data_IF_160352582750
#
_entry.id   IF_160352582750
#
_cell.length_a   1.000
_cell.length_b   1.000
_cell.length_c   1.000
_cell.angle_alpha   90.00
_cell.angle_beta   90.00
_cell.angle_gamma   90.00
#
_symmetry.space_group_name_H-M   'P 1'
#
loop_
_entity.id
_entity.type
_entity.pdbx_description
1 polymer ?
#
# COMPACT_ATOMS: atom_id res chain seq x y z
N UNK A 1 47.23 16.14 14.96
CA UNK A 1 46.49 15.04 15.98
C UNK A 1 45.43 14.64 15.02
N UNK A 2 45.28 13.80 14.30
CA UNK A 2 44.22 13.42 12.59
C UNK A 2 43.05 12.67 13.16
N UNK A 3 41.97 13.68 12.43
CA UNK A 3 40.77 12.78 12.44
C UNK A 3 40.38 11.49 11.77
N UNK A 4 41.15 11.32 10.87
CA UNK A 4 41.53 10.10 10.30
C UNK A 4 41.54 8.59 11.48
N UNK A 5 42.26 8.96 12.51
CA UNK A 5 42.21 7.56 13.22
C UNK A 5 41.38 6.91 13.98
N UNK A 6 40.25 7.92 14.50
CA UNK A 6 38.94 7.51 15.02
C UNK A 6 37.96 6.93 14.41
N UNK A 7 38.17 6.81 12.89
CA UNK A 7 36.97 6.08 11.89
C UNK A 7 37.53 5.01 11.77
N UNK A 8 38.70 4.38 12.07
CA UNK A 8 39.49 3.04 12.38
C UNK A 8 38.95 2.32 13.36
N UNK A 9 38.29 2.65 14.10
CA UNK A 9 38.54 2.03 15.63
C UNK A 9 37.05 1.07 15.34
N UNK A 10 36.22 1.38 14.40
CA UNK A 10 34.92 0.73 14.49
C UNK A 10 34.84 0.46 13.16
N UNK A 11 35.69 -0.45 12.70
CA UNK A 11 36.30 -1.24 11.22
C UNK A 11 35.60 -2.61 11.24
N UNK A 12 34.85 -2.87 10.57
CA UNK A 12 33.76 -4.05 10.03
C UNK A 12 34.24 -5.19 9.70
N UNK A 13 36.18 -5.25 9.39
CA UNK A 13 36.57 -6.51 9.70
C UNK A 13 36.68 -7.28 11.03
N UNK A 14 36.13 -6.90 11.76
CA UNK A 14 35.62 -7.68 13.07
C UNK A 14 34.60 -8.56 13.09
N UNK A 15 33.69 -8.11 11.96
CA UNK A 15 32.79 -9.22 11.65
C UNK A 15 32.77 -9.74 10.76
N UNK A 16 33.85 -10.42 10.19
CA UNK A 16 33.73 -11.54 9.15
C UNK A 16 34.09 -10.82 8.31
N UNK A 17 34.66 -11.97 7.04
CA UNK A 17 35.22 -11.46 5.19
C UNK A 17 33.72 -10.69 4.74
N UNK A 18 32.87 -11.21 5.14
CA UNK A 18 31.48 -10.69 4.72
C UNK A 18 31.00 -9.09 4.49
N UNK A 19 31.99 -7.98 5.93
CA UNK A 19 31.51 -7.05 6.01
C UNK A 19 32.49 -6.15 5.13
N UNK A 20 32.96 -6.67 4.49
CA UNK A 20 34.38 -5.34 3.44
C UNK A 20 33.16 -5.23 2.37
N UNK A 21 32.37 -7.03 1.74
CA UNK A 21 32.12 -6.95 0.77
C UNK A 21 30.42 -6.41 0.73
N UNK A 22 29.92 -6.21 1.86
CA UNK A 22 28.57 -5.46 2.12
C UNK A 22 28.63 -4.11 2.18
N UNK A 23 29.95 -3.53 2.81
CA UNK A 23 30.02 -2.60 2.96
C UNK A 23 30.34 -1.95 1.41
N UNK A 24 31.16 -1.86 0.79
CA UNK A 24 31.31 -2.40 -0.53
C UNK A 24 30.01 -1.93 -1.39
N UNK A 25 28.82 -3.09 -1.52
CA UNK A 25 27.89 -3.38 -1.93
C UNK A 25 26.95 -1.98 -1.31
N UNK A 26 26.99 -1.44 -0.09
CA UNK A 26 25.73 -0.40 0.32
C UNK A 26 26.49 0.99 -0.34
N UNK A 27 28.02 0.68 -0.06
CA UNK A 27 28.30 2.13 -0.79
C UNK A 27 28.40 2.24 -2.55
N UNK A 28 28.21 1.05 -3.29
CA UNK A 28 28.07 1.12 -4.68
C UNK A 28 26.28 1.56 -4.68
N UNK A 29 25.60 1.04 -3.56
CA UNK A 29 23.76 0.80 -3.50
C UNK A 29 23.39 2.82 -3.50
N UNK A 30 24.99 3.14 -2.62
CA UNK A 30 24.34 4.59 -2.09
C UNK A 30 25.17 5.25 -3.09
N UNK A 31 25.68 5.01 -3.86
CA UNK A 31 26.59 5.80 -4.83
C UNK A 31 25.33 5.34 -6.49
N UNK A 32 24.83 4.52 -6.59
CA UNK A 32 23.73 3.96 -7.57
C UNK A 32 22.22 4.88 -7.79
N UNK A 33 22.09 5.06 -6.09
CA UNK A 33 21.20 6.12 -5.98
C UNK A 33 21.20 7.12 -6.22
N UNK A 34 22.64 8.03 -5.41
CA UNK A 34 22.93 9.20 -5.69
C UNK A 34 23.47 9.39 -7.30
N UNK A 35 23.83 8.80 -8.22
CA UNK A 35 24.35 8.63 -9.44
C UNK A 35 23.27 8.71 -10.36
N UNK A 36 22.07 8.26 -10.18
CA UNK A 36 21.02 8.04 -11.18
C UNK A 36 20.75 9.28 -11.85
N UNK A 37 21.22 9.65 -13.24
CA UNK A 37 21.09 10.27 -14.17
C UNK A 37 19.57 10.17 -14.49
N UNK A 38 18.87 11.49 -14.28
CA UNK A 38 17.65 11.67 -14.71
C UNK A 38 17.32 11.64 -16.46
N UNK A 39 16.43 10.42 -16.16
CA UNK A 39 15.98 10.81 -18.22
C UNK A 39 15.12 12.42 -18.02
N UNK A 40 15.29 13.09 -18.80
CA UNK A 40 14.49 14.39 -19.45
C UNK A 40 13.26 14.39 -18.77
N UNK A 41 12.66 15.14 -18.73
CA UNK A 41 11.02 15.67 -17.95
C UNK A 41 10.10 15.53 -19.06
N UNK A 42 9.34 14.53 -19.46
CA UNK A 42 8.81 13.80 -20.41
C UNK A 42 7.02 14.18 -20.02
N UNK A 43 6.48 15.08 -20.60
CA UNK A 43 4.66 14.88 -20.42
C UNK A 43 4.49 13.41 -19.76
N UNK A 44 4.99 12.41 -20.38
CA UNK A 44 4.29 11.24 -19.75
C UNK A 44 4.66 10.77 -18.43
N UNK A 45 5.63 11.69 -17.57
CA UNK A 45 6.13 11.17 -16.16
C UNK A 45 5.05 11.61 -15.69
N UNK A 46 4.14 12.57 -15.76
CA UNK A 46 2.82 13.45 -15.13
C UNK A 46 1.82 12.65 -15.58
N UNK A 47 1.18 12.71 -16.72
CA UNK A 47 -0.39 11.98 -17.38
C UNK A 47 -0.16 10.76 -16.99
N UNK A 48 1.03 9.68 -16.84
CA UNK A 48 0.98 8.62 -16.71
C UNK A 48 0.68 7.97 -15.04
N UNK A 49 1.23 8.44 -13.85
CA UNK A 49 0.94 8.03 -12.66
C UNK A 49 -0.82 8.75 -12.11
N UNK A 50 -1.03 9.92 -12.86
CA UNK A 50 -2.49 9.98 -13.17
C UNK A 50 -3.66 9.37 -13.65
N UNK A 51 -2.68 8.85 -15.37
CA UNK A 51 -4.18 7.78 -15.60
C UNK A 51 -4.10 6.91 -14.99
N UNK A 52 -3.04 6.54 -14.20
CA UNK A 52 -3.03 4.92 -13.54
C UNK A 52 -3.67 4.85 -12.46
N UNK A 53 -3.45 6.27 -11.56
CA UNK A 53 -4.96 6.54 -10.36
C UNK A 53 -5.90 6.41 -11.03
N UNK A 54 -6.29 7.49 -12.19
CA UNK A 54 -7.46 7.45 -12.49
C UNK A 54 -8.45 5.88 -12.96
N UNK A 55 -7.56 5.03 -13.49
CA UNK A 55 -7.97 4.04 -13.76
C UNK A 55 -8.19 3.05 -12.58
N UNK A 56 -7.67 2.84 -11.56
CA UNK A 56 -7.61 2.29 -10.08
C UNK A 56 -8.78 2.37 -9.90
N UNK A 57 -9.06 3.99 -9.41
CA UNK A 57 -10.75 4.11 -8.75
C UNK A 57 -11.73 3.80 -9.84
N UNK A 58 -11.52 4.31 -11.09
CA UNK A 58 -12.66 3.99 -11.88
C UNK A 58 -13.22 2.49 -11.91
N UNK A 59 -11.71 1.50 -11.93
CA UNK A 59 -12.34 0.25 -11.66
C UNK A 59 -12.67 -0.21 -10.40
N UNK A 60 -12.72 0.39 -9.09
CA UNK A 60 -13.67 0.23 -7.81
C UNK A 60 -14.45 0.70 -8.21
N UNK A 61 -14.71 1.70 -8.40
CA UNK A 61 -16.20 2.16 -9.15
C UNK A 61 -17.53 1.95 -9.63
N UNK A 62 -16.96 1.04 -10.86
CA UNK A 62 -17.49 0.12 -11.61
C UNK A 62 -18.03 -0.74 -11.23
N UNK A 63 -17.09 -1.50 -10.58
CA UNK A 63 -17.07 -2.81 -9.64
C UNK A 63 -18.03 -2.57 -8.57
N UNK A 64 -18.46 -1.74 -7.84
CA UNK A 64 -19.08 -1.35 -6.90
C UNK A 64 -20.62 -1.51 -7.47
N UNK A 65 -20.53 -0.53 -8.41
CA UNK A 65 -21.67 0.26 -9.11
C UNK A 65 -22.28 -1.58 -9.48
N UNK A 66 -21.88 -2.34 -10.27
CA UNK A 66 -22.54 -3.42 -11.08
C UNK A 66 -22.93 -4.46 -9.66
N UNK A 67 -22.23 -4.34 -8.48
CA UNK A 67 -22.49 -5.12 -7.80
C UNK A 67 -23.75 -4.39 -6.40
N UNK A 68 -23.79 -3.46 -6.81
CA UNK A 68 -24.79 -3.01 -6.01
C UNK A 68 -25.88 -2.87 -6.99
N UNK A 69 -26.11 -2.81 -8.29
CA UNK A 69 -26.96 -3.25 -9.70
C UNK A 69 -27.40 -4.26 -8.96
N UNK A 70 -26.52 -5.29 -8.74
CA UNK A 70 -27.15 -6.40 -8.51
C UNK A 70 -27.80 -7.11 -7.60
N UNK A 71 -27.51 -6.53 -6.97
CA UNK A 71 -28.17 -6.80 -5.49
C UNK A 71 -29.85 -5.80 -4.87
N UNK A 72 -29.44 -4.77 -5.78
CA UNK A 72 -30.99 -4.17 -5.78
C UNK A 72 -31.79 -4.51 -6.36
N UNK A 73 -31.30 -5.24 -7.84
CA UNK A 73 -32.27 -5.92 -8.26
C UNK A 73 -32.45 -7.35 -7.78
N UNK A 74 -31.61 -8.27 -7.11
CA UNK A 74 -32.03 -9.46 -6.51
C UNK A 74 -33.10 -8.56 -5.25
N UNK A 75 -33.24 -7.74 -4.80
CA UNK A 75 -33.80 -7.59 -3.37
C UNK A 75 -34.91 -7.20 -4.07
N UNK A 76 -35.40 -6.06 -5.18
CA UNK A 76 -36.65 -5.79 -6.23
C UNK A 76 -37.38 -7.39 -6.34
N UNK A 77 -36.68 -8.54 -6.73
CA UNK A 77 -37.88 -9.64 -6.93
C UNK A 77 -37.70 -10.11 -5.71
N UNK A 78 -37.72 -9.58 -4.85
CA UNK A 78 -38.40 -10.05 -2.76
C UNK A 78 -39.45 -9.35 -2.34
N UNK A 79 -39.77 -8.14 -2.95
CA UNK A 79 -41.24 -7.64 -2.61
C UNK A 79 -41.31 -6.48 -1.39
N UNK A 80 -40.13 -6.98 -0.85
CA UNK A 80 -39.77 -6.27 0.69
C UNK A 80 -39.05 -4.91 0.22
N UNK A 81 -38.71 -4.55 -1.07
CA UNK A 81 -37.60 -3.97 -1.38
C UNK A 81 -38.66 -2.66 -2.39
N UNK A 82 -39.71 -2.93 -2.61
CA UNK A 82 -40.56 -1.92 -3.16
C UNK A 82 -41.16 -1.08 -1.93
N UNK A 83 -41.07 -1.87 -0.88
CA UNK A 83 -41.27 -1.14 0.16
C UNK A 83 -40.38 0.02 0.86
N UNK A 84 -38.99 -0.02 0.41
CA UNK A 84 -38.07 0.37 1.30
C UNK A 84 -38.09 1.51 0.38
N UNK A 85 -38.09 1.01 -1.15
CA UNK A 85 -37.74 2.60 -2.18
C UNK A 85 -38.98 3.28 -2.20
N UNK A 86 -40.58 2.69 -1.52
CA UNK A 86 -41.35 4.35 -1.31
C UNK A 86 -40.66 4.90 -0.05
N UNK A 87 -40.18 4.67 0.74
CA UNK A 87 -39.44 4.89 1.93
C UNK A 87 -38.34 5.88 1.72
N UNK A 88 -37.45 5.59 1.10
CA UNK A 88 -36.22 6.55 0.16
C UNK A 88 -34.63 5.80 1.06
N UNK A 89 -34.29 4.59 0.18
CA UNK A 89 -33.46 4.36 0.64
C UNK A 89 -32.12 5.01 1.19
N UNK A 90 -31.73 5.29 1.97
CA UNK A 90 -30.17 6.11 2.56
C UNK A 90 -29.26 5.75 2.29
N UNK A 91 -28.24 7.01 1.96
CA UNK A 91 -26.47 6.33 1.74
C UNK A 91 -26.14 5.50 2.74
N UNK A 92 -27.06 5.15 3.85
CA UNK A 92 -26.02 4.02 4.75
C UNK A 92 -26.76 2.85 4.53
N UNK A 93 -28.22 2.41 3.97
CA UNK A 93 -28.82 1.38 3.85
C UNK A 93 -28.23 0.76 2.28
N UNK A 94 -27.33 1.49 1.31
CA UNK A 94 -26.72 1.39 0.35
C UNK A 94 -25.51 1.18 0.27
N UNK A 95 -24.37 1.56 1.75
CA UNK A 95 -23.56 1.52 2.06
C UNK A 95 -23.40 -0.06 2.98
N UNK A 96 -24.57 -0.15 3.65
CA UNK A 96 -24.83 -1.20 3.98
C UNK A 96 -24.66 -2.70 3.01
N UNK A 97 -25.50 -2.22 2.26
CA UNK A 97 -25.51 -3.45 1.03
C UNK A 97 -24.24 -3.76 0.28
N UNK A 98 -23.43 -2.51 0.17
CA UNK A 98 -22.36 -2.90 -0.89
C UNK A 98 -21.10 -3.76 0.39
N UNK A 99 -21.06 -3.26 1.50
CA UNK A 99 -20.20 -3.94 3.01
C UNK A 99 -20.65 -5.42 2.72
N UNK A 100 -21.53 -5.88 2.54
CA UNK A 100 -21.52 -7.63 3.06
C UNK A 100 -20.54 -8.58 1.61
N UNK A 101 -20.33 -8.15 0.23
CA UNK A 101 -19.52 -8.43 -0.26
C UNK A 101 -17.99 -8.03 -0.68
N UNK A 102 -17.48 -6.96 0.25
CA UNK A 102 -16.46 -6.04 -0.22
C UNK A 102 -14.86 -6.76 -0.35
N UNK A 103 -14.76 -8.00 0.04
CA UNK A 103 -13.69 -9.15 0.37
C UNK A 103 -14.10 -9.67 -1.32
N UNK A 104 -15.11 -9.75 -1.61
CA UNK A 104 -15.26 -10.25 -2.81
C UNK A 104 -15.03 -9.57 -4.05
N UNK A 105 -15.38 -8.07 -4.12
CA UNK A 105 -15.63 -6.83 -4.71
C UNK A 105 -13.78 -6.75 -5.01
N UNK A 106 -13.33 -6.63 -3.74
CA UNK A 106 -11.50 -6.62 -3.39
C UNK A 106 -10.71 -7.57 -4.52
N UNK A 107 -11.23 -8.78 -4.45
CA UNK A 107 -10.70 -9.95 -5.29
C UNK A 107 -10.65 -9.69 -6.81
N UNK A 108 -12.00 -9.34 -7.05
CA UNK A 108 -12.61 -9.13 -8.39
C UNK A 108 -11.46 -7.91 -9.06
N UNK A 109 -11.76 -6.68 -8.57
CA UNK A 109 -11.14 -5.57 -8.99
C UNK A 109 -9.36 -5.51 -8.82
N UNK A 110 -9.17 -6.43 -7.92
CA UNK A 110 -7.25 -6.31 -7.58
C UNK A 110 -6.75 -7.48 -9.11
N UNK A 111 -7.89 -8.41 -9.47
CA UNK A 111 -7.49 -9.01 -10.34
C UNK A 111 -6.87 -8.15 -12.05
N UNK A 112 -8.18 -7.41 -11.94
CA UNK A 112 -8.63 -6.61 -13.05
C UNK A 112 -7.12 -5.61 -12.80
N UNK A 113 -6.67 -4.81 -12.32
CA UNK A 113 -5.47 -4.16 -11.81
C UNK A 113 -4.52 -4.75 -12.19
N UNK A 114 -4.49 -5.89 -11.72
CA UNK A 114 -2.64 -6.78 -11.28
C UNK A 114 -2.69 -6.90 -13.09
N UNK A 115 -3.97 -7.32 -13.55
CA UNK A 115 -4.05 -7.80 -14.87
C UNK A 115 -3.44 -6.16 -16.07
N UNK A 116 -3.90 -5.24 -15.97
CA UNK A 116 -3.76 -3.75 -16.20
C UNK A 116 -2.63 -3.48 -15.96
N UNK A 117 -1.98 -3.29 -14.92
CA UNK A 117 -0.45 -2.67 -14.54
C UNK A 117 0.40 -3.74 -15.35
N UNK A 118 0.45 -5.24 -15.09
CA UNK A 118 1.05 -6.16 -15.96
C UNK A 118 1.18 -6.14 -17.21
N UNK A 119 0.52 -5.53 -17.87
CA UNK A 119 0.37 -5.80 -19.27
C UNK A 119 1.04 -4.13 -19.70
N UNK A 120 0.34 -3.03 -18.39
CA UNK A 120 1.27 -1.71 -18.81
C UNK A 120 3.00 -2.17 -18.31
N UNK A 121 3.11 -2.56 -18.10
CA UNK A 121 4.38 -2.78 -16.85
C UNK A 121 5.32 -3.59 -18.63
N UNK A 122 4.68 -4.49 -18.81
CA UNK A 122 5.76 -5.38 -20.12
C UNK A 122 5.57 -5.02 -21.18
N UNK A 123 4.77 -4.15 -21.46
CA UNK A 123 4.98 -2.69 -22.94
C UNK A 123 6.26 -2.24 -22.87
N UNK A 124 6.71 -1.63 -21.89
CA UNK A 124 7.95 -0.53 -21.91
C UNK A 124 9.77 -1.05 -21.34
N UNK A 125 9.83 -0.78 -22.22
CA UNK A 125 11.20 -0.93 -22.30
C UNK A 125 12.28 -0.02 -21.42
N UNK A 126 11.31 1.07 -21.14
CA UNK A 126 12.04 2.28 -20.33
C UNK A 126 11.56 1.84 -18.76
N UNK A 127 10.83 1.07 -18.61
CA UNK A 127 10.40 0.22 -17.07
C UNK A 127 11.63 -0.44 -17.05
N UNK A 128 12.17 -1.56 -17.86
CA UNK A 128 12.50 -2.26 -17.03
C UNK A 128 13.95 -2.46 -16.67
N UNK A 129 14.23 -0.97 -16.50
CA UNK A 129 15.20 -0.67 -15.90
C UNK A 129 14.94 -0.58 -14.45
N UNK A 130 13.52 -0.40 -14.19
CA UNK A 130 13.33 0.15 -12.89
C UNK A 130 12.46 -0.97 -12.53
N UNK A 131 11.97 -2.27 -13.24
CA UNK A 131 10.97 -3.10 -13.40
C UNK A 131 12.03 -4.45 -12.71
N UNK A 132 11.89 -4.31 -11.59
CA UNK A 132 13.00 -5.49 -10.67
C UNK A 132 12.45 -6.87 -9.83
N UNK A 133 12.16 -7.46 -11.01
CA UNK A 133 11.88 -8.90 -10.45
C UNK A 133 13.54 -9.71 -10.50
N UNK A 134 14.15 -8.96 -11.05
CA UNK A 134 15.76 -9.27 -11.78
C UNK A 134 17.00 -9.31 -10.80
N UNK A 135 16.71 -8.31 -9.36
CA UNK A 135 17.51 -8.14 -8.56
C UNK A 135 17.15 -9.29 -7.26
N UNK A 136 18.39 -10.10 -6.88
CA UNK A 136 18.47 -11.25 -6.10
C UNK A 136 18.62 -10.29 -4.86
N UNK A 137 17.49 -10.61 -3.52
CA UNK A 137 17.20 -9.86 -2.60
C UNK A 137 17.91 -11.21 -1.44
N UNK A 138 18.96 -10.55 -0.69
CA UNK A 138 19.94 -11.17 0.40
C UNK A 138 18.78 -11.63 1.49
N UNK A 139 19.01 -12.71 2.37
CA UNK A 139 18.25 -12.67 3.50
C UNK A 139 18.18 -11.72 4.24
N UNK A 140 18.81 -11.02 4.64
CA UNK A 140 19.00 -9.53 5.48
C UNK A 140 17.94 -8.53 5.05
N UNK A 141 17.85 -8.44 3.53
CA UNK A 141 17.11 -7.65 3.10
C UNK A 141 15.41 -8.20 3.11
N UNK A 142 15.16 -9.56 3.61
CA UNK A 142 13.72 -9.76 4.32
C UNK A 142 13.61 -9.87 5.42
N UNK A 143 15.04 -9.80 6.63
CA UNK A 143 14.83 -9.63 8.13
C UNK A 143 14.38 -8.65 7.56
N UNK A 144 14.95 -7.70 7.36
CA UNK A 144 14.94 -5.89 7.10
C UNK A 144 13.62 -5.58 6.79
N UNK A 145 13.12 -6.43 6.23
CA UNK A 145 11.59 -5.59 5.02
C UNK A 145 10.98 -6.23 6.55
N UNK A 146 10.77 -7.41 7.11
CA UNK A 146 9.86 -8.13 8.10
C UNK A 146 9.76 -6.98 9.68
N UNK A 147 11.06 -6.66 9.42
CA UNK A 147 10.85 -5.63 10.99
C UNK A 147 10.69 -4.05 10.35
N UNK A 148 10.68 -3.93 9.40
CA UNK A 148 10.04 -2.58 9.25
C UNK A 148 8.36 -2.91 8.74
N UNK A 149 7.99 -3.84 8.24
CA UNK A 149 6.33 -4.39 8.32
C UNK A 149 5.89 -4.09 9.93
N UNK A 150 6.78 -5.17 11.00
CA UNK A 150 6.05 -4.85 12.03
C UNK A 150 6.25 -3.63 12.86
N UNK A 151 7.26 -3.15 12.62
CA UNK A 151 7.07 -1.51 12.95
C UNK A 151 6.39 -1.01 12.40
N UNK A 152 5.95 -0.60 11.44
CA UNK A 152 4.62 -0.10 10.80
C UNK A 152 3.38 -0.41 11.38
N UNK A 153 3.57 -1.95 11.29
CA UNK A 153 2.04 -2.23 12.49
C UNK A 153 1.89 -1.78 13.82
N UNK A 154 2.89 -2.18 14.63
CA UNK A 154 3.16 -1.10 15.60
C UNK A 154 3.16 0.10 15.60
N UNK A 155 3.15 0.87 14.81
CA UNK A 155 2.83 2.19 14.39
C UNK A 155 2.09 2.87 14.87
N UNK A 156 0.98 1.36 13.46
CA UNK A 156 -0.14 1.82 13.36
C UNK A 156 -1.20 1.98 14.39
N UNK A 157 -0.70 1.24 15.52
CA UNK A 157 -1.16 0.31 17.00
C UNK A 157 -1.17 1.58 17.70
N UNK A 158 -0.33 2.10 17.63
CA UNK A 158 0.45 3.30 18.50
C UNK A 158 -0.28 4.54 18.57
N UNK A 159 -0.92 4.70 17.12
CA UNK A 159 -1.33 5.88 16.52
C UNK A 159 -2.99 5.35 16.78
N UNK A 160 -3.52 4.77 16.85
CA UNK A 160 -4.81 4.38 17.30
C UNK A 160 -5.22 4.44 18.63
N UNK A 161 -4.18 3.55 19.28
CA UNK A 161 -4.13 4.24 21.22
C UNK A 161 -3.84 5.53 21.29
N UNK A 162 -3.59 6.02 20.76
CA UNK A 162 -3.49 7.33 20.66
C UNK A 162 -4.55 8.44 20.64
N UNK A 163 -5.18 7.78 19.69
CA UNK A 163 -6.38 8.70 18.95
C UNK A 163 -7.80 8.25 20.19
N UNK A 164 -7.50 7.55 20.64
CA UNK A 164 -8.62 6.78 21.33
C UNK A 164 -8.46 7.42 23.02
N UNK A 165 -7.24 7.29 23.49
CA UNK A 165 -6.77 8.25 24.58
C UNK A 165 -7.05 9.67 24.56
N UNK A 166 -7.74 10.31 23.23
CA UNK A 166 -7.74 11.55 22.43
C UNK A 166 -9.28 11.49 22.69
N UNK A 167 -10.02 10.65 22.63
CA UNK A 167 -11.14 10.47 21.73
C UNK A 167 -12.39 11.41 22.71
N UNK A 168 -11.67 10.97 24.05
CA UNK A 168 -13.02 11.87 25.81
C UNK A 168 -12.72 13.21 25.62
N UNK A 169 -11.54 13.69 24.88
CA UNK A 169 -11.00 14.94 25.07
C UNK A 169 -11.27 15.94 23.77
N UNK A 170 -11.49 15.61 22.85
CA UNK A 170 -11.85 16.22 21.55
C UNK A 170 -12.79 15.73 20.58
N UNK A 171 -14.22 16.11 20.49
CA UNK A 171 -15.03 15.77 19.63
C UNK A 171 -14.84 15.44 18.23
N UNK A 172 -13.74 16.30 17.75
CA UNK A 172 -13.50 16.03 16.47
C UNK A 172 -12.45 14.73 16.22
N UNK A 173 -12.02 14.19 16.82
CA UNK A 173 -11.13 12.78 17.70
C UNK A 173 -12.16 11.99 17.28
N UNK A 174 -12.97 12.00 18.50
CA UNK A 174 -14.22 10.80 18.34
C UNK A 174 -14.89 10.98 17.17
N UNK A 175 -15.41 11.88 16.39
CA UNK A 175 -16.17 12.02 15.11
C UNK A 175 -15.34 11.30 13.83
N UNK A 176 -13.86 11.68 13.69
CA UNK A 176 -12.70 10.61 13.25
C UNK A 176 -12.79 9.54 13.46
N UNK A 177 -12.85 9.04 14.49
CA UNK A 177 -12.72 7.36 15.33
C UNK A 177 -13.94 6.61 14.79
N UNK A 178 -15.21 7.60 15.21
CA UNK A 178 -16.19 6.92 14.61
C UNK A 178 -16.52 5.86 13.19
N UNK A 179 -16.27 7.42 12.59
CA UNK A 179 -16.10 7.62 10.85
C UNK A 179 -15.42 6.58 10.16
N UNK A 180 -14.08 6.34 10.98
CA UNK A 180 -13.31 5.23 10.55
C UNK A 180 -13.78 3.80 11.44
N UNK A 181 -14.54 3.77 12.05
CA UNK A 181 -14.97 2.08 12.45
C UNK A 181 -16.18 1.84 11.67
N UNK A 182 -16.64 2.53 11.16
CA UNK A 182 -18.19 2.39 10.50
C UNK A 182 -17.53 1.64 8.96
N UNK A 183 -16.22 2.25 8.59
CA UNK A 183 -15.55 1.48 7.24
C UNK A 183 -15.08 0.48 7.65
N UNK A 184 -14.20 0.70 8.70
CA UNK A 184 -13.34 -0.68 8.82
C UNK A 184 -14.44 -2.00 9.40
N UNK A 185 -15.31 -1.79 10.36
CA UNK A 185 -15.98 -2.84 10.97
C UNK A 185 -16.58 -3.31 9.90
N UNK A 186 -16.95 -2.65 8.30
CA UNK A 186 -17.99 -3.44 7.03
C UNK A 186 -16.92 -4.31 6.53
N UNK A 187 -15.38 -4.09 6.82
CA UNK A 187 -14.75 -5.03 6.07
C UNK A 187 -14.73 -6.03 6.70
N UNK A 188 -14.69 -6.26 8.49
CA UNK A 188 -14.49 -7.94 9.02
C UNK A 188 -15.69 -8.12 9.06
N UNK A 189 -17.15 -7.71 8.20
CA UNK A 189 -18.44 -8.17 8.19
C UNK A 189 -17.74 -9.67 7.19
N UNK A 190 -17.09 -9.73 6.40
CA UNK A 190 -17.10 -10.82 5.33
C UNK A 190 -16.33 -11.76 6.02
N UNK A 191 -16.58 -13.44 4.95
CA UNK A 191 -15.70 -14.24 5.74
C UNK A 191 -14.25 -14.47 5.13
N UNK A 192 -13.99 -15.18 5.99
CA UNK A 192 -12.69 -15.07 6.41
C UNK A 192 -11.33 -15.95 5.28
N UNK A 193 -11.99 -16.11 3.92
CA UNK A 193 -11.14 -16.59 3.48
C UNK A 193 -11.39 -15.65 2.07
N UNK A 194 -12.48 -14.92 1.79
CA UNK A 194 -12.27 -13.77 0.76
C UNK A 194 -11.60 -12.59 1.05
N UNK A 195 -11.70 -12.50 2.31
CA UNK A 195 -10.94 -11.19 3.09
C UNK A 195 -9.35 -11.83 3.21
N UNK A 196 -8.98 -12.69 3.46
CA UNK A 196 -7.72 -12.95 3.03
C UNK A 196 -7.12 -13.20 1.79
N UNK A 197 -7.31 -13.58 0.93
CA UNK A 197 -7.68 -13.54 -0.47
C UNK A 197 -7.31 -12.10 -1.37
N UNK A 198 -8.95 -11.42 -0.71
CA UNK A 198 -8.78 -9.84 -1.58
C UNK A 198 -7.48 -9.19 -0.45
N UNK A 199 -8.10 -8.94 0.48
CA UNK A 199 -7.22 -7.74 1.08
C UNK A 199 -5.86 -8.31 1.66
N UNK A 200 -5.30 -9.11 2.36
CA UNK A 200 -4.05 -9.52 2.15
C UNK A 200 -3.09 -9.84 1.46
N UNK A 201 -3.52 -10.36 -0.16
CA UNK A 201 -2.63 -11.09 -0.90
C UNK A 201 -3.16 -9.47 -2.57
N UNK A 202 -4.21 -9.85 -2.91
CA UNK A 202 -4.73 -9.36 -4.36
C UNK A 202 -4.40 -7.63 -4.49
N UNK A 203 -5.14 -7.27 -3.10
CA UNK A 203 -4.92 -5.74 -3.12
C UNK A 203 -3.72 -5.45 -2.84
N UNK A 204 -2.57 -5.96 -2.03
CA UNK A 204 -0.79 -5.59 -1.65
C UNK A 204 -0.37 -5.83 -3.29
N UNK A 205 -0.66 -7.12 -3.77
CA UNK A 205 -0.08 -7.05 -5.31
C UNK A 205 -0.34 -5.67 -6.73
N UNK A 206 -1.90 -5.34 -6.36
CA UNK A 206 -2.19 -4.25 -7.13
C UNK A 206 -1.76 -3.07 -6.92
N UNK A 207 -1.66 -2.93 -5.15
CA UNK A 207 -1.10 -1.24 -5.30
C UNK A 207 0.28 -1.20 -5.04
N UNK A 208 1.12 -2.09 -4.76
CA UNK A 208 2.28 -2.39 -4.95
C UNK A 208 2.97 -2.17 -7.04
N UNK A 209 2.32 -2.64 -7.32
CA UNK A 209 2.23 -2.35 -8.91
C UNK A 209 1.63 -0.94 -9.19
N UNK A 210 1.08 -0.75 -9.06
CA UNK A 210 0.66 0.82 -9.32
C UNK A 210 1.66 1.76 -8.68
N UNK A 211 1.71 1.82 -6.84
CA UNK A 211 2.23 3.00 -6.30
C UNK A 211 4.14 2.41 -6.59
N UNK A 212 4.58 1.80 -6.44
CA UNK A 212 6.15 1.24 -6.61
C UNK A 212 6.38 1.08 -8.19
N UNK A 213 5.77 0.37 -8.91
CA UNK A 213 5.98 -0.06 -10.36
C UNK A 213 5.48 1.02 -11.20
N UNK A 214 4.41 1.65 -10.60
CA UNK A 214 4.06 2.94 -11.96
C UNK A 214 4.56 4.14 -11.42
N UNK A 215 3.71 4.20 -10.17
CA UNK A 215 3.42 5.70 -9.99
C UNK A 215 5.37 6.63 -9.38
N UNK A 216 5.85 5.54 -8.16
CA UNK A 216 7.67 5.78 -7.65
C UNK A 216 8.19 5.97 -8.69
N UNK A 217 8.18 4.65 -9.66
CA UNK A 217 9.03 4.86 -11.15
C UNK A 217 8.95 6.13 -11.91
N UNK A 218 7.69 7.09 -12.14
CA UNK A 218 7.72 7.86 -13.10
C UNK A 218 8.39 8.92 -12.29
N UNK A 219 7.77 8.77 -10.95
CA UNK A 219 7.98 10.25 -10.21
C UNK A 219 9.98 10.01 -10.25
N UNK A 220 10.84 8.88 -9.86
CA UNK A 220 11.92 9.29 -10.13
C UNK A 220 12.80 9.44 -11.18
N UNK A 221 12.05 9.71 -12.15
CA UNK A 221 12.36 10.05 -13.94
C UNK A 221 12.91 11.60 -13.59
N UNK A 222 12.28 12.63 -12.77
CA UNK A 222 12.21 13.94 -12.32
C UNK A 222 12.26 14.34 -11.26
N UNK A 223 11.84 13.48 -10.20
CA UNK A 223 12.25 13.90 -8.45
C UNK A 223 13.74 13.00 -8.17
N UNK A 224 13.97 13.35 -7.20
CA UNK A 224 15.36 12.66 -6.32
C UNK A 224 14.52 11.74 -5.72
N UNK A 225 15.27 10.41 -5.06
CA UNK A 225 14.58 9.40 -5.08
C UNK A 225 13.90 9.39 -3.57
N UNK A 226 14.47 10.00 -2.81
CA UNK A 226 13.95 10.74 -1.43
C UNK A 226 12.41 11.61 -1.50
N UNK A 227 12.25 12.43 -2.50
CA UNK A 227 11.38 12.85 -2.97
C UNK A 227 9.90 12.29 -3.69
N UNK A 228 10.54 11.00 -4.81
CA UNK A 228 9.72 10.52 -5.31
C UNK A 228 8.94 9.57 -4.28
N UNK A 229 10.19 8.66 -3.53
CA UNK A 229 9.14 8.17 -2.43
C UNK A 229 8.59 8.61 -1.84
N UNK A 230 8.63 9.80 -1.29
CA UNK A 230 7.64 10.80 0.04
C UNK A 230 6.42 11.01 -1.22
N UNK A 231 6.85 11.63 -2.36
CA UNK A 231 5.45 11.65 -3.03
C UNK A 231 4.26 10.33 -3.25
N UNK A 232 4.67 9.69 -3.30
CA UNK A 232 3.96 8.31 -3.49
C UNK A 232 3.60 7.07 -2.02
N UNK A 233 4.35 7.55 -1.19
CA UNK A 233 4.09 6.98 -0.07
C UNK A 233 2.25 8.31 0.69
N UNK A 234 2.81 9.92 0.17
CA UNK A 234 1.80 10.29 0.60
C UNK A 234 0.12 10.38 -0.78
N UNK A 235 0.84 9.62 -1.93
CA UNK A 235 -0.40 9.00 -3.02
C UNK A 235 -1.11 8.24 -2.13
N UNK A 236 -0.15 6.77 -1.90
CA UNK A 236 -0.89 5.44 -1.41
C UNK A 236 -1.70 6.18 0.09
N UNK A 237 -1.28 7.53 1.38
CA UNK A 237 -1.92 7.40 2.20
C UNK A 237 -3.38 8.18 1.69
N UNK A 238 -3.57 9.20 0.55
CA UNK A 238 -4.63 10.14 0.12
C UNK A 238 -5.51 8.93 -0.39
N UNK A 239 -5.05 7.74 -1.44
CA UNK A 239 -5.99 7.18 -1.94
C UNK A 239 -6.94 6.12 -0.82
N UNK A 240 -6.49 6.19 0.24
CA UNK A 240 -7.35 5.54 1.43
C UNK A 240 -8.87 6.27 2.27
N UNK A 241 -8.65 7.36 1.67
CA UNK A 241 -9.94 8.80 1.71
C UNK A 241 -10.24 8.80 2.75
N UNK A 242 -9.21 8.32 4.01
CA UNK A 242 -9.03 7.94 5.17
C UNK A 242 -8.28 8.80 5.82
N UNK A 243 -8.60 9.71 7.37
CA UNK A 243 -7.51 10.60 7.61
C UNK A 243 -6.82 9.84 8.77
N UNK A 244 -7.64 8.97 9.70
CA UNK A 244 -7.25 8.56 10.61
C UNK A 244 -6.43 6.76 9.83
N UNK A 245 -6.50 6.50 8.98
CA UNK A 245 -6.16 5.61 8.45
C UNK A 245 -4.88 6.07 7.26
N UNK A 246 -5.18 7.03 6.79
CA UNK A 246 -4.13 8.06 5.83
C UNK A 246 -2.75 7.99 6.62
N UNK A 247 -2.40 8.39 8.02
CA UNK A 247 -1.59 8.58 8.98
C UNK A 247 -0.48 7.64 8.89
N UNK A 248 -1.29 6.49 8.80
CA UNK A 248 -0.92 4.72 9.57
C UNK A 248 0.14 4.61 8.49
N UNK A 249 -1.00 4.42 7.23
CA UNK A 249 -0.57 4.30 5.43
C UNK A 249 0.56 4.58 5.34
N UNK A 250 0.84 5.82 5.24
CA UNK A 250 2.07 6.96 4.86
C UNK A 250 2.86 6.78 5.50
N UNK A 251 3.24 6.03 6.68
CA UNK A 251 4.55 5.51 7.46
C UNK A 251 4.52 3.89 6.77
N UNK A 252 3.58 3.17 6.90
CA UNK A 252 4.04 1.92 6.11
C UNK A 252 4.19 2.29 4.22
N UNK A 253 3.15 3.05 3.96
CA UNK A 253 4.34 3.20 2.49
C UNK A 253 5.47 4.16 2.40
N UNK A 254 5.70 4.99 3.42
CA UNK A 254 7.11 5.31 3.18
C UNK A 254 8.08 3.75 3.68
N UNK A 255 7.82 3.18 4.18
CA UNK A 255 8.70 2.20 4.83
C UNK A 255 8.69 0.77 3.38
N UNK A 256 7.37 0.80 2.74
CA UNK A 256 7.62 -0.34 1.83
C UNK A 256 8.05 0.18 1.03
N UNK A 257 8.23 1.65 0.28
CA UNK A 257 8.92 2.20 -0.79
C UNK A 257 10.65 2.31 -0.14
N UNK A 258 10.80 2.65 0.84
CA UNK A 258 12.23 2.32 1.25
C UNK A 258 12.72 1.06 0.98
N UNK A 259 12.08 0.21 1.30
CA UNK A 259 12.58 -1.03 1.00
C UNK A 259 12.43 -1.39 -0.33
N UNK A 260 11.66 -1.14 -1.04
CA UNK A 260 11.78 -0.96 -2.51
C UNK A 260 12.50 -0.33 -3.17
N UNK A 261 13.40 1.16 -2.75
CA UNK A 261 14.13 1.69 -3.24
C UNK A 261 15.52 0.94 -3.09
N UNK A 262 15.86 0.56 -1.57
CA UNK A 262 17.00 -0.38 -1.69
C UNK A 262 17.51 -1.53 -1.73
N UNK A 263 16.68 -2.34 -2.63
CA UNK A 263 16.15 -3.63 -2.84
C UNK A 263 16.40 -3.90 -4.50
N UNK A 264 15.48 -2.34 -5.42
CA UNK A 264 14.93 -2.73 -6.51
C UNK A 264 14.00 -4.17 -7.18
N UNK A 265 13.75 -4.93 -6.03
CA UNK A 265 12.60 -5.69 -5.99
C UNK A 265 11.52 -5.64 -5.31
N UNK A 266 10.11 -5.64 -6.15
CA UNK A 266 8.84 -5.49 -5.88
C UNK A 266 8.58 -6.43 -5.15
N UNK A 267 8.75 -7.65 -5.13
CA UNK A 267 8.29 -9.11 -4.26
C UNK A 267 8.24 -8.17 -2.95
N UNK A 268 9.63 -7.85 -2.20
CA UNK A 268 9.70 -7.76 -0.66
C UNK A 268 8.84 -6.97 -0.44
N UNK A 269 8.51 -5.31 -1.12
CA UNK A 269 7.54 -4.90 -0.65
C UNK A 269 6.42 -5.52 -0.40
N UNK A 270 5.76 -6.40 -1.79
CA UNK A 270 4.71 -6.96 -1.77
C UNK A 270 4.25 -7.65 -0.49
N UNK A 271 5.17 -8.63 -0.02
CA UNK A 271 5.37 -9.54 1.08
C UNK A 271 5.36 -8.69 2.32
N UNK A 272 5.71 -7.42 2.35
CA UNK A 272 5.95 -7.05 3.59
C UNK A 272 4.39 -5.97 3.79
N UNK A 273 3.84 -5.80 2.62
CA UNK A 273 2.33 -5.25 2.70
C UNK A 273 1.59 -6.51 2.82
N UNK A 274 1.35 -7.36 2.35
CA UNK A 274 0.76 -8.98 3.05
C UNK A 274 1.15 -9.52 3.78
N UNK A 275 1.79 -9.29 5.17
CA UNK A 275 2.11 -9.37 6.75
C UNK A 275 1.39 -8.04 7.26
N UNK A 276 1.62 -6.88 6.75
CA UNK A 276 1.04 -5.89 6.99
C UNK A 276 -0.72 -6.05 7.66
N UNK A 277 -1.30 -6.31 6.52
CA UNK A 277 -2.57 -6.50 5.80
C UNK A 277 -2.99 -7.59 7.23
N UNK A 278 -2.64 -8.78 6.55
CA UNK A 278 -2.87 -10.19 7.79
C UNK A 278 -2.72 -9.39 9.21
N UNK A 279 -1.64 -8.78 9.72
CA UNK A 279 -1.35 -8.11 10.69
C UNK A 279 -2.39 -7.83 11.55
N UNK A 280 -2.91 -6.68 10.58
CA UNK A 280 -3.53 -5.50 11.28
C UNK A 280 -5.12 -5.95 11.05
N UNK A 281 -5.71 -7.21 9.93
CA UNK A 281 -6.83 -7.01 9.58
C UNK A 281 -7.51 -8.45 10.21
N UNK A 282 -6.35 -9.79 10.09
CA UNK A 282 -6.83 -11.08 9.78
C UNK A 282 -6.58 -11.85 10.86
N UNK A 283 -5.57 -11.11 11.53
CA UNK A 283 -5.04 -11.65 13.04
C UNK A 283 -6.01 -11.18 13.92
N UNK A 284 -6.41 -9.75 14.21
CA UNK A 284 -7.49 -9.47 15.17
C UNK A 284 -8.63 -10.44 15.41
N UNK A 285 -9.36 -10.70 14.10
CA UNK A 285 -10.45 -11.78 13.87
C UNK A 285 -9.75 -13.09 14.56
N UNK A 286 -9.11 -13.55 14.20
CA UNK A 286 -8.60 -15.20 14.75
C UNK A 286 -8.49 -14.90 15.99
N UNK A 287 -7.69 -13.81 16.93
CA UNK A 287 -7.39 -14.01 18.27
C UNK A 287 -8.93 -13.12 18.92
N UNK A 288 -10.12 -13.06 18.68
CA UNK A 288 -11.65 -12.49 19.19
C UNK A 288 -12.06 -13.82 19.45
#
# INVERSE_FOLDING_TARGET
MDKQHRADQFDPAYFGPGGREARRQRHALTEKILAYRRPGFDAATIWRPVLFCFIHISVISIIQTIFLFFKLFAAGMGGSFMDQLQDGLSAADLMALLNTDFAKMAIIYSVFHILIYVLALRKRESLEKYYVLKEKTAPLDWISGIILALGSLGFAIGWMLLLNALSDKAAFVEKMLNDYEAISGSLSSDSLLPSIIGFCILVPIAEELLFRGIVMAELRRVARPWLALLLSALLFAVFHMNLVQGVYVFAAGLALGFVYLCTENIVLPIVMHMLYNFGGSVLPQLLA
#
